data_IF_361593345071
#
_entry.id   IF_361593345071
#
_cell.length_a   1.000
_cell.length_b   1.000
_cell.length_c   1.000
_cell.angle_alpha   90.00
_cell.angle_beta   90.00
_cell.angle_gamma   90.00
#
_symmetry.space_group_name_H-M   'P 1'
#
loop_
_entity.id
_entity.type
_entity.pdbx_description
1 polymer ?
#
# COMPACT_ATOMS: atom_id res chain seq x y z
N UNK A 1 6.90 -20.76 -12.16
CA UNK A 1 7.58 -19.74 -12.83
C UNK A 1 8.59 -19.38 -11.70
N UNK A 2 9.47 -18.49 -11.47
CA UNK A 2 10.10 -17.55 -10.89
C UNK A 2 9.26 -16.83 -10.42
N UNK A 3 8.90 -16.72 -8.50
CA UNK A 3 8.48 -15.30 -8.10
C UNK A 3 9.23 -13.59 -7.76
N UNK A 4 7.86 -13.36 -8.29
CA UNK A 4 8.64 -11.83 -8.53
C UNK A 4 8.92 -11.50 -7.07
N UNK A 5 10.20 -11.03 -6.60
CA UNK A 5 10.92 -10.19 -5.56
C UNK A 5 10.10 -8.93 -5.00
N UNK A 6 9.58 -8.98 -3.61
CA UNK A 6 9.19 -7.97 -3.35
C UNK A 6 9.60 -7.18 -2.33
N UNK A 7 9.56 -5.56 -2.57
CA UNK A 7 9.34 -4.57 -1.09
C UNK A 7 8.40 -3.72 -0.73
N UNK A 8 8.22 -4.19 0.59
CA UNK A 8 6.66 -3.59 0.48
C UNK A 8 6.81 -2.05 1.53
N UNK A 9 6.35 -1.15 1.21
CA UNK A 9 6.38 0.11 2.24
C UNK A 9 5.41 0.30 2.49
N UNK A 10 4.57 0.38 4.09
CA UNK A 10 3.13 0.61 4.41
C UNK A 10 3.29 1.10 5.83
N UNK A 11 1.94 1.51 5.79
CA UNK A 11 1.98 2.03 7.55
C UNK A 11 0.41 1.12 7.87
N UNK A 12 0.40 0.48 8.51
CA UNK A 12 -0.31 -0.42 8.72
C UNK A 12 -1.70 0.17 9.67
N UNK A 13 -2.49 0.32 8.70
CA UNK A 13 -4.10 0.31 9.02
C UNK A 13 -4.67 -0.67 8.26
N UNK A 14 -6.05 -0.46 8.30
CA UNK A 14 -7.04 -1.89 8.17
C UNK A 14 -6.30 -2.25 6.87
N UNK A 15 -6.71 -1.61 5.87
CA UNK A 15 -6.81 -1.75 4.27
C UNK A 15 -4.94 -2.39 4.25
N UNK A 16 -4.08 -1.89 4.73
CA UNK A 16 -2.81 -1.99 4.79
C UNK A 16 -2.69 -3.73 5.22
N UNK A 17 -3.06 -4.37 6.37
CA UNK A 17 -3.36 -5.17 6.76
C UNK A 17 -3.53 -6.36 6.00
N UNK A 18 -4.84 -6.11 4.33
CA UNK A 18 -5.33 -6.66 3.97
C UNK A 18 -4.35 -7.09 2.74
N UNK A 19 -3.77 -5.74 2.35
CA UNK A 19 -2.60 -5.83 1.48
C UNK A 19 -1.62 -6.53 1.64
N UNK A 20 -1.07 -6.82 2.47
CA UNK A 20 0.27 -7.12 3.47
C UNK A 20 -0.34 -8.72 3.59
N UNK A 21 -1.34 -9.15 4.01
CA UNK A 21 -1.87 -10.32 3.91
C UNK A 21 -1.76 -11.30 2.56
N UNK A 22 -2.53 -10.72 1.49
CA UNK A 22 -2.86 -11.65 0.17
C UNK A 22 -0.84 -11.19 -0.21
N UNK A 23 -0.66 -9.97 -0.45
CA UNK A 23 0.93 -10.52 -0.87
C UNK A 23 1.90 -11.67 -0.13
N UNK A 24 1.45 -11.69 1.38
CA UNK A 24 2.46 -12.82 2.10
C UNK A 24 2.05 -14.06 1.38
N UNK A 25 0.91 -14.25 0.85
CA UNK A 25 0.62 -15.49 0.62
C UNK A 25 0.51 -15.93 -0.59
N UNK A 26 0.49 -15.12 -1.82
CA UNK A 26 0.30 -15.17 -3.16
C UNK A 26 1.80 -15.65 -3.65
N UNK A 27 1.59 -16.85 -4.40
CA UNK A 27 2.46 -17.73 -4.95
C UNK A 27 3.50 -17.08 -5.65
N UNK A 28 2.66 -15.58 -6.41
CA UNK A 28 3.80 -15.61 -7.41
C UNK A 28 4.67 -14.15 -6.95
N UNK A 29 4.10 -13.55 -5.69
CA UNK A 29 5.43 -13.00 -4.89
C UNK A 29 6.35 -13.45 -3.92
N UNK A 30 7.49 -12.99 -3.86
CA UNK A 30 8.70 -13.39 -2.80
C UNK A 30 8.53 -12.13 -2.23
N UNK A 31 8.28 -11.77 -0.64
CA UNK A 31 7.95 -10.69 -0.47
C UNK A 31 9.25 -10.52 0.55
N UNK A 32 10.66 -9.65 -0.02
CA UNK A 32 12.19 -10.01 0.56
C UNK A 32 12.05 -9.22 1.81
N UNK A 33 11.20 -7.77 2.08
CA UNK A 33 11.81 -7.02 3.18
C UNK A 33 9.94 -6.14 3.17
N UNK A 34 9.29 -6.12 4.36
CA UNK A 34 8.57 -4.77 4.87
C UNK A 34 9.35 -3.74 5.68
N UNK A 35 8.95 -2.67 4.89
CA UNK A 35 9.23 -1.09 5.52
C UNK A 35 8.07 -0.42 6.18
N UNK A 36 7.90 -0.69 7.43
CA UNK A 36 7.19 0.27 8.06
C UNK A 36 7.13 1.91 8.02
N UNK A 37 6.23 2.37 7.57
CA UNK A 37 6.56 4.12 7.85
C UNK A 37 5.70 4.63 8.53
N UNK A 38 5.72 6.09 9.07
CA UNK A 38 4.45 6.94 9.55
C UNK A 38 3.91 7.16 8.31
N UNK A 39 2.47 7.13 8.91
CA UNK A 39 0.98 7.49 7.67
C UNK A 39 0.01 7.57 8.55
N UNK A 40 -1.02 6.75 8.38
CA UNK A 40 -2.17 6.44 9.14
C UNK A 40 -2.01 6.34 10.11
N UNK A 41 -1.07 5.81 11.33
CA UNK A 41 -0.52 6.28 12.36
C UNK A 41 0.91 6.47 12.60
N UNK A 42 1.03 6.77 13.97
CA UNK A 42 2.54 6.93 14.08
C UNK A 42 3.50 5.69 13.86
N UNK A 43 5.05 5.73 13.72
CA UNK A 43 5.92 4.70 13.01
C UNK A 43 5.77 3.54 14.14
N UNK A 44 5.87 4.01 15.37
CA UNK A 44 5.56 3.23 16.51
C UNK A 44 4.59 2.07 16.38
N UNK A 45 3.47 2.85 15.87
CA UNK A 45 2.46 1.67 15.75
C UNK A 45 2.66 0.78 14.54
N UNK A 46 2.24 1.50 13.55
CA UNK A 46 2.64 1.03 12.39
C UNK A 46 4.03 -0.16 12.22
N UNK A 47 5.21 0.15 13.00
CA UNK A 47 5.84 -0.88 13.24
C UNK A 47 5.48 -2.12 13.92
N UNK A 48 4.99 -2.23 15.22
CA UNK A 48 4.13 -3.11 16.02
C UNK A 48 3.35 -3.82 15.29
N UNK A 49 2.57 -3.19 14.37
CA UNK A 49 1.22 -3.21 13.99
C UNK A 49 1.74 -4.61 12.55
N UNK A 50 2.82 -4.32 11.78
CA UNK A 50 3.25 -5.35 11.51
C UNK A 50 4.31 -6.56 12.09
N UNK A 51 5.20 -6.55 12.94
CA UNK A 51 5.64 -7.72 13.71
C UNK A 51 4.23 -7.90 13.68
N UNK A 52 3.37 -7.91 14.89
CA UNK A 52 2.17 -8.71 15.51
C UNK A 52 1.62 -9.05 14.18
N UNK A 53 1.14 -8.61 12.79
CA UNK A 53 0.90 -9.37 11.67
C UNK A 53 1.56 -10.57 11.02
N UNK A 54 2.83 -10.49 10.88
CA UNK A 54 3.87 -11.75 10.91
C UNK A 54 3.97 -12.52 11.85
N UNK A 55 3.22 -12.42 13.38
CA UNK A 55 3.30 -13.12 14.34
C UNK A 55 1.93 -14.01 13.82
N UNK A 56 0.49 -13.14 14.17
CA UNK A 56 -0.38 -14.01 13.56
C UNK A 56 -0.65 -14.79 12.35
N UNK A 57 -0.07 -14.66 11.19
CA UNK A 57 0.39 -14.92 10.01
C UNK A 57 1.14 -16.59 9.66
N UNK A 58 2.69 -15.93 11.02
CA UNK A 58 3.35 -17.71 10.84
C UNK A 58 4.64 -16.77 9.57
N UNK A 59 4.42 -15.69 9.28
CA UNK A 59 5.35 -15.72 8.57
C UNK A 59 6.80 -14.70 8.78
N UNK A 60 8.09 -15.06 8.29
CA UNK A 60 9.13 -14.71 8.71
C UNK A 60 10.16 -13.89 7.59
N UNK A 61 8.81 -12.48 7.49
CA UNK A 61 9.56 -11.94 6.16
C UNK A 61 10.59 -10.57 7.06
N UNK A 62 11.99 -10.34 6.80
CA UNK A 62 12.33 -8.97 7.36
C UNK A 62 11.63 -7.95 7.61
N UNK A 63 11.68 -7.38 8.42
CA UNK A 63 11.36 -6.07 9.07
C UNK A 63 12.01 -5.07 9.22
N UNK A 64 12.08 -3.60 8.33
CA UNK A 64 13.06 -2.84 8.53
C UNK A 64 11.86 -1.40 8.74
N UNK A 65 12.50 -0.69 9.60
CA UNK A 65 11.80 -0.04 9.94
C UNK A 65 12.22 1.69 9.44
N UNK A 66 10.90 1.76 8.78
CA UNK A 66 10.86 3.35 8.16
C UNK A 66 11.38 4.39 8.35
N UNK A 67 10.86 5.70 7.58
CA UNK A 67 10.94 6.84 8.25
C UNK A 67 10.23 7.19 9.11
N UNK A 68 10.12 7.94 9.89
CA UNK A 68 9.24 8.53 10.96
C UNK A 68 8.64 9.88 10.65
N UNK A 69 8.60 10.67 9.58
CA UNK A 69 8.20 11.55 9.82
C UNK A 69 8.68 12.01 7.85
N UNK A 70 7.28 12.85 7.10
CA UNK A 70 7.64 13.43 5.74
C UNK A 70 8.84 14.25 5.63
N UNK A 71 9.45 14.05 4.45
CA UNK A 71 10.63 14.91 3.80
C UNK A 71 10.77 16.18 4.45
N UNK A 72 9.76 17.06 4.13
CA UNK A 72 9.88 18.46 4.22
C UNK A 72 8.76 18.95 5.50
N UNK A 73 7.43 18.07 5.15
CA UNK A 73 6.26 18.93 6.09
C UNK A 73 6.18 18.38 7.53
N UNK A 74 5.26 18.97 8.42
CA UNK A 74 4.76 18.45 9.80
C UNK A 74 4.28 17.00 9.03
N UNK A 75 4.22 15.71 9.92
CA UNK A 75 3.02 14.75 9.54
C UNK A 75 1.65 14.87 10.23
N UNK A 76 0.95 14.11 8.75
CA UNK A 76 -0.30 14.36 9.43
C UNK A 76 -1.05 12.81 10.15
N UNK A 77 -1.70 12.74 10.16
CA UNK A 77 -2.77 11.28 10.83
C UNK A 77 -4.26 11.41 10.50
N UNK A 78 -4.25 9.83 10.09
CA UNK A 78 -5.49 9.09 10.20
C UNK A 78 -6.09 8.28 11.40
N UNK A 79 -5.57 8.99 12.15
CA UNK A 79 -5.77 8.18 13.63
C UNK A 79 -7.69 7.92 13.55
N UNK A 80 -8.26 9.21 13.48
CA UNK A 80 -9.74 8.99 13.53
C UNK A 80 -10.70 7.73 12.41
N UNK A 81 -9.78 7.54 11.41
CA UNK A 81 -10.44 6.43 10.50
C UNK A 81 -9.89 5.42 10.92
N UNK A 82 -8.93 4.60 10.95
CA UNK A 82 -8.02 3.51 11.77
C UNK A 82 -8.39 3.18 13.14
N UNK A 83 -8.20 4.20 14.26
CA UNK A 83 -8.29 4.30 15.75
C UNK A 83 -6.59 4.45 16.03
N UNK A 84 -6.88 4.73 17.05
CA UNK A 84 -5.61 5.10 17.72
C UNK A 84 -4.50 4.42 17.14
N UNK A 85 -4.37 2.88 17.24
CA UNK A 85 -3.96 2.14 17.28
C UNK A 85 -3.30 1.83 15.85
N UNK A 86 -4.26 2.40 14.72
CA UNK A 86 -4.20 1.72 13.09
C UNK A 86 -4.84 0.20 12.92
N UNK A 87 -5.51 -0.27 14.00
CA UNK A 87 -6.41 -1.34 13.47
C UNK A 87 -7.26 -1.93 14.52
N UNK A 88 -8.17 -0.59 14.48
CA UNK A 88 -9.55 -0.71 15.28
C UNK A 88 -10.10 -1.93 15.19
N UNK A 89 -10.66 -2.83 15.78
CA UNK A 89 -11.61 -3.75 15.58
C UNK A 89 -10.78 -5.09 15.77
N UNK A 90 -9.26 -5.28 15.84
CA UNK A 90 -8.72 -6.83 16.06
C UNK A 90 -7.68 -6.37 16.95
N UNK A 91 -7.25 -7.54 17.90
CA UNK A 91 -6.28 -7.26 18.78
C UNK A 91 -5.30 -8.15 18.27
N UNK A 92 -4.22 -7.94 17.70
CA UNK A 92 -3.38 -9.39 18.08
C UNK A 92 -2.48 -9.27 19.40
N UNK A 93 -2.06 -10.81 19.30
CA UNK A 93 -0.99 -11.21 20.20
C UNK A 93 0.35 -10.17 19.97
N UNK A 94 0.61 -9.47 21.18
CA UNK A 94 2.27 -8.33 20.72
C UNK A 94 3.28 -9.71 20.69
N UNK A 95 3.62 -9.18 19.26
CA UNK A 95 5.15 -9.52 18.75
C UNK A 95 6.41 -9.36 19.29
N UNK A 96 7.65 -9.83 19.65
CA UNK A 96 8.59 -9.36 20.03
C UNK A 96 9.63 -9.25 18.54
N UNK A 97 10.31 -8.26 18.81
CA UNK A 97 10.97 -7.70 17.68
C UNK A 97 12.24 -8.68 16.99
N UNK A 98 11.96 -9.88 16.84
CA UNK A 98 13.07 -11.03 16.55
C UNK A 98 13.04 -10.74 14.74
N UNK A 99 11.86 -10.60 14.04
CA UNK A 99 12.03 -9.96 12.79
C UNK A 99 12.92 -8.39 12.51
N UNK A 100 12.98 -7.84 13.34
CA UNK A 100 13.57 -5.94 12.99
C UNK A 100 14.62 -6.41 12.98
N UNK A 101 14.97 -6.18 11.75
CA UNK A 101 16.51 -5.74 10.83
C UNK A 101 17.16 -4.59 11.80
N UNK A 102 18.50 -4.05 11.91
CA UNK A 102 18.74 -2.99 12.12
C UNK A 102 19.78 -2.14 11.06
N UNK A 103 19.14 -1.10 10.60
CA UNK A 103 19.45 -0.13 9.65
C UNK A 103 18.56 0.45 9.57
N UNK A 104 18.97 2.02 8.28
CA UNK A 104 18.41 2.46 7.92
C UNK A 104 17.17 1.74 6.51
N UNK A 105 16.15 2.40 6.26
CA UNK A 105 15.15 1.42 5.44
C UNK A 105 15.29 1.68 3.92
N UNK A 106 16.21 2.87 3.73
CA UNK A 106 16.95 3.15 2.54
C UNK A 106 18.17 2.12 1.94
N UNK A 107 19.21 1.84 2.99
CA UNK A 107 20.01 1.38 2.87
C UNK A 107 19.65 -0.29 2.90
N UNK A 108 18.94 -0.83 3.65
CA UNK A 108 18.76 -2.42 3.55
C UNK A 108 17.78 -2.26 2.42
N UNK A 109 16.17 -1.71 1.78
CA UNK A 109 16.11 -1.54 0.37
C UNK A 109 17.66 -1.70 -0.79
N UNK A 110 18.42 -1.45 -0.31
CA UNK A 110 19.54 -1.61 -1.58
C UNK A 110 20.16 -2.29 -1.85
N UNK A 111 20.32 -2.38 -0.46
CA UNK A 111 21.24 -4.07 -0.26
C UNK A 111 20.42 -4.98 -0.72
N UNK A 112 19.32 -5.33 -0.53
CA UNK A 112 18.12 -5.84 -0.44
C UNK A 112 18.45 -6.10 -1.95
N UNK A 113 17.94 -4.91 -2.96
CA UNK A 113 17.73 -5.09 -4.32
C UNK A 113 18.84 -5.18 -5.06
N UNK A 114 20.02 -4.82 -4.77
CA UNK A 114 21.79 -5.23 -5.38
C UNK A 114 21.89 -6.60 -5.08
N UNK A 115 21.83 -7.32 -4.11
CA UNK A 115 21.85 -8.61 -3.97
C UNK A 115 20.26 -9.53 -4.58
N UNK A 116 19.39 -8.89 -5.04
CA UNK A 116 18.15 -10.01 -5.60
C UNK A 116 19.50 -10.47 -6.96
N UNK A 117 18.70 -11.43 -7.32
CA UNK A 117 19.53 -12.15 -9.06
C UNK A 117 18.26 -11.10 -9.65
N UNK A 118 17.10 -10.98 -9.78
CA UNK A 118 16.14 -10.36 -10.70
C UNK A 118 15.94 -9.29 -10.21
N UNK A 119 15.04 -7.92 -10.74
CA UNK A 119 14.73 -6.79 -11.06
C UNK A 119 13.41 -7.03 -9.43
N UNK A 120 13.61 -5.65 -8.89
CA UNK A 120 12.53 -6.11 -7.83
C UNK A 120 11.63 -5.10 -7.84
N UNK A 121 10.19 -5.52 -7.57
CA UNK A 121 9.12 -5.30 -7.73
C UNK A 121 8.90 -4.39 -5.99
N UNK A 122 8.39 -2.99 -6.60
CA UNK A 122 8.37 -2.15 -5.29
C UNK A 122 6.91 -1.88 -4.82
N UNK A 123 6.01 -2.41 -3.99
CA UNK A 123 4.97 -1.50 -3.48
C UNK A 123 4.86 -0.93 -2.58
N UNK A 124 4.21 0.62 -2.85
CA UNK A 124 3.75 1.87 -1.74
C UNK A 124 2.53 1.85 -1.32
N UNK A 125 1.73 1.57 -0.22
CA UNK A 125 0.81 1.19 -0.14
C UNK A 125 0.67 2.88 1.35
N UNK A 126 1.94 3.25 1.71
CA UNK A 126 1.82 4.52 2.54
C UNK A 126 2.41 5.38 2.22
N UNK A 127 2.99 6.88 2.68
CA UNK A 127 3.10 7.94 2.16
C UNK A 127 4.99 7.30 1.90
N UNK A 128 5.09 8.10 0.30
CA UNK A 128 6.16 7.22 -0.10
C UNK A 128 7.55 8.00 0.26
N UNK A 129 8.07 8.25 1.41
CA UNK A 129 8.93 9.29 2.10
C UNK A 129 10.08 7.49 2.19
N UNK A 130 10.05 6.78 2.30
CA UNK A 130 10.92 5.66 2.52
C UNK A 130 11.71 5.30 1.00
N UNK A 131 10.75 5.14 0.11
CA UNK A 131 10.96 5.68 -1.59
C UNK A 131 12.17 6.87 -2.22
N UNK A 132 11.41 7.82 -1.65
CA UNK A 132 12.11 9.04 -2.31
C UNK A 132 13.62 9.19 -1.85
N UNK A 133 13.70 8.29 -0.41
CA UNK A 133 14.93 8.51 0.51
C UNK A 133 15.77 7.10 -0.42
N UNK A 134 15.30 5.84 -0.76
CA UNK A 134 15.94 5.26 -1.51
C UNK A 134 16.79 5.79 -2.53
N UNK A 135 15.73 6.20 -3.95
CA UNK A 135 16.00 6.73 -4.73
C UNK A 135 16.90 8.18 -5.08
N UNK A 136 17.10 9.52 -3.60
CA UNK A 136 17.82 10.15 -3.37
C UNK A 136 19.15 9.68 -2.74
N UNK A 137 19.29 8.57 -2.13
CA UNK A 137 20.70 8.09 -1.18
C UNK A 137 21.23 7.39 -2.35
N UNK A 138 20.37 6.51 -3.04
CA UNK A 138 21.30 5.48 -4.23
C UNK A 138 20.21 5.61 -5.67
N UNK A 139 20.70 6.91 -6.27
CA UNK A 139 19.94 6.88 -7.40
C UNK A 139 20.66 5.76 -8.28
N UNK A 140 21.52 4.92 -8.57
CA UNK A 140 21.57 3.81 -9.32
C UNK A 140 21.04 2.48 -9.16
N UNK A 141 20.22 2.50 -7.81
CA UNK A 141 18.96 1.82 -7.87
C UNK A 141 18.30 1.12 -8.79
N UNK A 142 17.46 2.08 -9.34
CA UNK A 142 16.55 2.25 -10.46
C UNK A 142 16.99 0.82 -11.08
N UNK A 143 18.18 0.94 -11.52
CA UNK A 143 18.66 -0.13 -12.87
C UNK A 143 18.33 -1.22 -12.26
N UNK A 144 18.05 -1.83 -11.24
CA UNK A 144 17.45 -2.73 -10.31
C UNK A 144 16.64 -3.02 -9.94
N UNK A 145 15.59 -1.94 -10.45
CA UNK A 145 13.96 -2.06 -9.64
C UNK A 145 13.25 -2.15 -11.37
N UNK A 146 12.57 -3.32 -10.87
CA UNK A 146 11.21 -3.77 -12.00
C UNK A 146 10.58 -2.72 -12.17
N UNK A 147 9.02 -2.20 -11.46
CA UNK A 147 8.05 -1.32 -11.48
C UNK A 147 7.87 -1.24 -10.10
N UNK A 148 6.94 0.09 -10.10
CA UNK A 148 6.62 0.59 -8.66
C UNK A 148 4.57 0.74 -8.80
N UNK A 149 4.54 -0.06 -7.54
CA UNK A 149 2.95 -0.11 -8.10
C UNK A 149 2.61 0.78 -6.85
N UNK A 150 1.32 1.11 -6.78
CA UNK A 150 1.16 2.53 -5.19
C UNK A 150 -0.23 2.56 -5.58
N UNK A 151 -0.64 2.21 -3.76
CA UNK A 151 -1.72 2.94 -3.57
C UNK A 151 -1.48 4.57 -2.84
N UNK A 152 -2.67 5.42 -4.07
CA UNK A 152 -2.28 6.57 -4.08
C UNK A 152 -2.65 7.65 -4.95
N UNK A 153 -3.09 8.71 -4.73
CA UNK A 153 -3.51 9.98 -5.25
C UNK A 153 -4.86 9.97 -5.91
N UNK A 154 -5.76 10.86 -7.05
CA UNK A 154 -6.73 10.71 -7.10
C UNK A 154 -6.72 11.84 -8.62
N UNK A 155 -8.21 11.38 -9.19
CA UNK A 155 -8.42 11.92 -10.40
C UNK A 155 -9.21 12.83 -10.29
N UNK A 156 -10.02 12.96 -9.59
CA UNK A 156 -11.21 13.62 -8.61
C UNK A 156 -10.94 13.98 -7.41
N UNK A 157 -11.62 13.95 -6.70
CA UNK A 157 -11.36 14.56 -5.40
C UNK A 157 -10.66 13.56 -4.31
N UNK A 158 -10.11 14.40 -3.30
CA UNK A 158 -9.21 13.94 -2.40
C UNK A 158 -10.08 13.53 -1.47
N UNK A 159 -9.19 12.56 -0.42
CA UNK A 159 -9.65 12.24 0.93
C UNK A 159 -9.00 12.89 2.04
N UNK A 160 -8.20 13.79 1.84
CA UNK A 160 -7.06 15.01 3.22
C UNK A 160 -7.24 15.76 3.07
N UNK A 161 -7.34 16.39 1.38
CA UNK A 161 -8.12 17.65 1.17
C UNK A 161 -8.82 17.57 -0.46
N UNK A 162 -9.40 18.73 -0.93
CA UNK A 162 -10.47 18.15 -2.06
C UNK A 162 -9.95 18.09 -3.15
N UNK A 163 -8.37 18.64 -3.15
CA UNK A 163 -8.02 17.69 -4.58
C UNK A 163 -6.58 17.15 -3.91
N UNK A 164 -6.28 16.42 -2.61
CA UNK A 164 -5.03 15.37 -2.58
C UNK A 164 -5.77 14.26 -1.70
N UNK A 165 -5.64 13.09 -2.21
CA UNK A 165 -5.29 11.95 -1.52
C UNK A 165 -4.41 11.94 -0.60
N UNK A 166 -4.48 10.85 0.57
CA UNK A 166 -3.77 11.07 1.94
C UNK A 166 -2.42 10.88 1.55
N UNK A 167 -1.57 9.46 0.99
CA UNK A 167 -0.49 9.01 0.91
C UNK A 167 0.65 10.06 0.29
N UNK A 168 -0.22 10.94 -0.98
CA UNK A 168 0.19 11.69 -1.43
C UNK A 168 0.15 12.79 -0.59
N UNK A 169 -0.24 13.28 -0.02
CA UNK A 169 -0.57 14.09 0.99
C UNK A 169 0.23 14.85 2.03
N UNK A 170 0.17 13.04 2.61
CA UNK A 170 1.67 13.18 3.73
C UNK A 170 2.95 13.87 3.58
N UNK A 171 3.33 13.07 2.05
CA UNK A 171 4.94 13.44 1.28
C UNK A 171 4.60 14.12 0.47
N UNK A 172 4.20 14.82 -0.55
CA UNK A 172 3.88 15.21 -1.42
C UNK A 172 5.33 15.26 -2.23
N UNK A 173 6.27 15.44 -1.39
CA UNK A 173 7.43 15.98 -2.29
C UNK A 173 8.66 14.66 -2.18
N UNK A 174 8.06 13.74 -1.20
CA UNK A 174 8.41 12.31 -1.46
C UNK A 174 7.78 11.39 -2.79
N UNK A 175 6.50 11.80 -2.79
CA UNK A 175 5.82 11.75 -4.28
C UNK A 175 6.02 12.03 -5.37
N UNK A 176 6.81 13.37 -5.89
CA UNK A 176 7.21 13.96 -6.58
C UNK A 176 8.48 13.01 -7.02
N UNK A 177 9.02 13.02 -6.35
CA UNK A 177 10.67 12.40 -5.97
C UNK A 177 10.02 11.00 -6.72
N UNK A 178 9.30 9.81 -6.54
CA UNK A 178 9.05 8.77 -7.06
C UNK A 178 8.19 8.35 -8.63
N UNK A 179 6.93 9.81 -8.65
CA UNK A 179 7.24 9.85 -10.38
C UNK A 179 8.01 10.03 -11.07
N UNK A 180 9.20 10.75 -10.33
CA UNK A 180 10.02 11.69 -11.51
C UNK A 180 11.30 10.21 -11.58
N UNK A 181 11.37 8.97 -11.19
CA UNK A 181 12.10 8.30 -10.59
C UNK A 181 12.89 7.73 -12.45
N UNK A 182 11.85 7.86 -13.39
CA UNK A 182 11.66 7.29 -14.30
C UNK A 182 11.44 5.64 -14.64
N UNK A 183 11.10 5.44 -13.61
CA UNK A 183 11.19 3.62 -13.62
C UNK A 183 9.18 3.72 -14.31
N UNK A 184 8.84 2.54 -14.55
CA UNK A 184 7.66 2.60 -14.75
C UNK A 184 6.76 2.41 -13.15
N UNK A 185 5.78 3.01 -13.31
CA UNK A 185 4.51 3.34 -11.84
C UNK A 185 3.65 3.06 -12.21
N UNK A 186 2.87 2.39 -11.76
CA UNK A 186 1.67 2.06 -11.43
C UNK A 186 0.94 2.22 -10.83
N UNK A 187 -0.48 3.21 -10.79
CA UNK A 187 -1.34 3.88 -9.79
C UNK A 187 -2.73 2.99 -9.52
N UNK A 188 -2.92 2.95 -8.43
CA UNK A 188 -4.61 2.55 -7.90
C UNK A 188 -4.73 4.05 -7.45
N UNK A 189 -5.64 5.08 -7.70
CA UNK A 189 -5.88 5.77 -6.99
C UNK A 189 -7.27 5.97 -6.14
N UNK A 190 -7.68 6.63 -5.22
CA UNK A 190 -8.70 7.15 -4.71
C UNK A 190 -9.97 6.04 -5.03
N UNK A 191 -10.24 7.19 -6.46
CA UNK A 191 -11.61 6.71 -7.37
C UNK A 191 -11.31 4.88 -7.73
N UNK A 192 -10.29 4.23 -7.83
CA UNK A 192 -10.55 2.64 -7.73
C UNK A 192 -10.90 1.66 -7.01
N UNK A 193 -10.37 2.51 -5.43
CA UNK A 193 -10.72 2.06 -3.85
C UNK A 193 -12.34 2.31 -4.06
N UNK A 194 -12.54 3.24 -4.28
CA UNK A 194 -14.01 3.52 -4.23
C UNK A 194 -15.03 2.80 -4.72
N UNK A 195 -14.34 2.65 -6.16
CA UNK A 195 -15.51 1.27 -7.52
C UNK A 195 -15.37 -0.48 -6.21
N UNK A 196 -13.95 -0.71 -5.97
CA UNK A 196 -13.44 -1.43 -5.29
C UNK A 196 -13.89 -2.16 -4.01
N UNK A 197 -15.24 -2.59 -3.72
CA UNK A 197 -15.67 -2.42 -2.45
C UNK A 197 -16.29 -4.03 -2.52
N UNK A 198 -16.24 -4.16 -0.89
CA UNK A 198 -17.53 -5.75 -0.46
C UNK A 198 -18.51 -5.54 -0.01
N UNK A 199 -19.73 -6.08 -0.64
CA UNK A 199 -20.74 -6.27 -0.07
C UNK A 199 -21.17 -6.75 1.07
N UNK A 200 -22.01 -6.49 1.78
CA UNK A 200 -22.24 -7.46 3.27
C UNK A 200 -22.38 -8.97 3.00
N UNK A 201 -22.75 -9.24 1.99
CA UNK A 201 -22.69 -10.68 1.54
C UNK A 201 -21.29 -11.24 1.25
N UNK A 202 -20.63 -10.36 0.77
CA UNK A 202 -19.06 -10.94 0.63
C UNK A 202 -18.51 -10.70 1.62
N UNK A 203 -18.96 -10.01 2.48
CA UNK A 203 -17.94 -9.62 4.08
C UNK A 203 -18.39 -10.39 5.07
N UNK A 204 -19.82 -11.50 4.85
CA UNK A 204 -20.09 -12.53 5.32
C UNK A 204 -19.04 -14.05 5.38
N UNK A 205 -19.01 -14.02 3.90
CA UNK A 205 -18.25 -15.14 3.37
C UNK A 205 -16.57 -14.49 3.69
N UNK A 206 -16.00 -13.56 3.86
CA UNK A 206 -14.72 -13.35 4.12
C UNK A 206 -15.12 -14.36 5.62
N UNK A 207 -15.76 -13.66 6.76
CA UNK A 207 -15.94 -14.03 7.99
C UNK A 207 -15.86 -15.68 8.35
N UNK A 208 -16.48 -16.26 7.16
CA UNK A 208 -15.84 -17.87 7.14
C UNK A 208 -14.52 -18.25 6.75
N UNK A 209 -13.72 -17.67 6.15
CA UNK A 209 -12.22 -17.95 5.60
C UNK A 209 -11.51 -18.07 6.65
N UNK A 210 -12.05 -18.79 7.65
CA UNK A 210 -11.33 -19.30 9.14
C UNK A 210 -10.66 -17.59 10.45
N UNK A 211 -9.53 -18.22 10.70
CA UNK A 211 -8.67 -16.92 11.63
C UNK A 211 -8.64 -15.76 10.67
N UNK A 212 -7.77 -15.88 9.61
CA UNK A 212 -7.65 -14.62 8.79
C UNK A 212 -8.57 -13.78 8.47
N UNK A 213 -10.05 -14.70 7.88
CA UNK A 213 -11.18 -13.96 7.54
C UNK A 213 -11.64 -13.30 8.76
N UNK A 214 -12.46 -14.06 9.74
CA UNK A 214 -12.22 -13.15 11.43
C UNK A 214 -11.48 -12.08 11.23
N UNK A 215 -10.48 -11.94 11.20
CA UNK A 215 -9.63 -10.17 12.04
C UNK A 215 -9.89 -9.73 10.40
N UNK A 216 -9.55 -9.91 9.29
CA UNK A 216 -9.89 -9.15 8.36
C UNK A 216 -11.94 -7.65 8.50
N UNK A 217 -12.78 -9.45 8.66
CA UNK A 217 -13.96 -8.77 8.71
C UNK A 217 -14.49 -7.78 10.17
N UNK A 218 -13.31 -8.27 11.43
CA UNK A 218 -13.45 -7.53 12.32
C UNK A 218 -12.85 -6.66 12.37
N UNK A 219 -11.99 -5.96 11.65
CA UNK A 219 -11.43 -4.53 10.75
C UNK A 219 -12.14 -3.66 10.73
N UNK A 220 -12.45 -4.45 9.31
CA UNK A 220 -13.47 -3.85 8.17
C UNK A 220 -14.69 -3.57 8.64
N UNK A 221 -15.09 -3.97 9.97
CA UNK A 221 -16.67 -3.93 10.20
C UNK A 221 -16.55 -2.64 11.42
N UNK A 222 -15.36 -1.89 11.37
CA UNK A 222 -15.40 -1.00 12.27
C UNK A 222 -15.16 0.09 11.11
N UNK A 223 -15.34 0.22 10.02
CA UNK A 223 -14.72 1.19 9.20
C UNK A 223 -15.85 1.53 8.46
N UNK A 224 -16.28 3.30 9.18
CA UNK A 224 -17.56 3.33 8.41
C UNK A 224 -17.15 4.68 7.34
N UNK A 225 -17.72 4.83 6.09
CA UNK A 225 -17.89 5.32 4.96
C UNK A 225 -18.33 6.64 5.36
N UNK A 226 -18.08 7.98 5.10
CA UNK A 226 -18.97 9.65 5.49
C UNK A 226 -19.77 9.49 4.72
N UNK A 227 -19.76 9.03 3.21
CA UNK A 227 -21.56 9.38 2.29
C UNK A 227 -22.11 8.30 2.90
N UNK A 228 -22.12 7.39 3.75
CA UNK A 228 -23.17 6.81 4.21
C UNK A 228 -23.62 5.61 3.03
N UNK A 229 -22.76 4.90 2.48
CA UNK A 229 -22.64 3.36 1.60
C UNK A 229 -21.96 3.05 2.82
N UNK A 230 -22.83 1.44 2.86
CA UNK A 230 -22.84 0.63 3.26
C UNK A 230 -22.26 -0.78 2.96
N UNK A 231 -21.41 -0.87 1.80
CA UNK A 231 -20.38 -1.18 1.33
C UNK A 231 -19.04 -1.24 1.68
N UNK A 232 -18.44 -2.07 2.05
CA UNK A 232 -16.82 -1.70 2.45
C UNK A 232 -15.65 -1.31 1.02
N UNK A 233 -15.32 0.39 1.11
CA UNK A 233 -14.99 0.54 -0.22
C UNK A 233 -13.23 0.07 0.61
N UNK A 234 -11.75 -1.05 -0.63
CA UNK A 234 -10.67 -1.52 -0.38
C UNK A 234 -10.12 -0.56 -1.00
N UNK A 235 -9.06 -0.22 -0.64
CA UNK A 235 -7.88 0.53 -0.89
C UNK A 235 -6.77 -0.17 -1.46
N UNK A 236 -5.94 -0.56 -0.42
CA UNK A 236 -4.66 -0.78 -0.64
C UNK A 236 -4.28 -1.87 -1.53
N UNK A 237 -5.59 -3.27 -1.58
CA UNK A 237 -5.35 -3.83 -2.33
C UNK A 237 -5.85 -3.81 -3.64
N UNK A 238 -5.59 -2.82 -4.19
CA UNK A 238 -6.14 -2.61 -5.32
C UNK A 238 -4.68 -2.52 -6.03
N UNK A 239 -3.68 -1.78 -5.34
CA UNK A 239 -2.27 -1.94 -6.04
C UNK A 239 -1.68 -3.27 -5.91
N UNK A 240 -1.93 -4.23 -5.24
CA UNK A 240 -1.91 -5.66 -4.95
C UNK A 240 -2.91 -6.42 -6.29
N UNK A 241 -3.73 -5.98 -6.38
CA UNK A 241 -4.49 -6.43 -8.08
C UNK A 241 -4.02 -5.96 -8.92
N UNK A 242 -3.80 -4.94 -9.09
CA UNK A 242 -3.70 -4.25 -10.37
C UNK A 242 -1.64 -4.81 -10.65
N UNK A 243 -1.28 -5.69 -10.11
CA UNK A 243 0.24 -6.09 -9.26
C UNK A 243 0.15 -7.62 -10.53
N UNK A 244 -0.96 -8.44 -9.64
CA UNK A 244 -1.49 -10.11 -9.88
C UNK A 244 -2.58 -9.90 -10.69
N UNK A 245 -3.35 -8.99 -11.00
CA UNK A 245 -4.40 -9.26 -12.00
C UNK A 245 -4.99 -7.67 -12.80
N UNK A 246 -3.97 -7.12 -13.71
CA UNK A 246 -3.71 -6.22 -14.46
C UNK A 246 -5.30 -6.33 -15.36
N UNK A 247 -5.57 -7.70 -15.72
CA UNK A 247 -6.63 -7.48 -16.48
C UNK A 247 -7.86 -7.16 -15.93
N UNK A 248 -8.66 -7.27 -14.52
CA UNK A 248 -9.27 -6.85 -13.67
C UNK A 248 -9.37 -5.46 -13.73
N UNK A 249 -8.44 -4.32 -14.12
CA UNK A 249 -8.15 -2.86 -14.34
C UNK A 249 -8.21 -2.37 -15.84
N UNK A 250 -8.88 -1.24 -16.00
CA UNK A 250 -8.34 -0.35 -17.18
C UNK A 250 -7.26 0.56 -16.74
N UNK A 251 -6.22 -0.03 -17.22
CA UNK A 251 -4.83 1.53 -16.89
C UNK A 251 -5.16 2.53 -18.34
N UNK A 252 -4.84 3.56 -17.93
CA UNK A 252 -4.37 4.43 -18.86
C UNK A 252 -2.78 5.26 -18.55
N UNK A 253 -2.09 5.74 -19.59
CA UNK A 253 -0.85 6.52 -19.86
C UNK A 253 -1.45 8.05 -19.06
N UNK A 254 -0.37 8.55 -18.05
CA UNK A 254 -0.47 9.92 -17.47
C UNK A 254 0.89 10.14 -17.66
N UNK A 255 0.83 11.63 -17.92
CA UNK A 255 2.06 12.38 -17.05
C UNK A 255 1.51 12.85 -15.49
N UNK A 256 1.76 12.38 -14.73
CA UNK A 256 1.98 12.95 -13.46
C UNK A 256 2.49 13.70 -12.76
N UNK A 257 2.13 14.88 -11.95
CA UNK A 257 2.88 15.57 -11.27
C UNK A 257 2.21 16.01 -9.77
N UNK A 258 3.12 16.34 -9.34
CA UNK A 258 2.90 16.78 -7.36
C UNK A 258 2.70 18.01 -7.60
N UNK A 259 1.57 18.61 -6.97
CA UNK A 259 1.51 20.63 -6.53
C UNK A 259 2.23 20.64 -5.20
N UNK A 260 3.51 21.30 -5.62
CA UNK A 260 4.20 21.90 -3.98
C UNK A 260 3.92 23.08 -4.01
N UNK A 261 3.35 24.28 -4.41
CA UNK A 261 3.31 25.55 -4.20
C UNK A 261 2.21 25.95 -3.88
N UNK A 262 0.85 25.46 -4.33
CA UNK A 262 -0.23 25.79 -4.81
C UNK A 262 -1.32 25.63 -3.14
N UNK A 263 -1.62 26.98 -3.10
CA UNK A 263 -1.90 27.28 -1.33
C UNK A 263 -3.32 26.29 -0.95
N UNK A 264 -3.91 25.71 -2.13
CA UNK A 264 -5.28 25.30 -2.27
C UNK A 264 -5.59 23.68 -2.16
N UNK A 265 -3.98 23.33 -3.17
CA UNK A 265 -3.93 22.16 -4.01
C UNK A 265 -2.14 21.50 -3.90
N UNK A 266 -1.61 21.84 -3.22
CA UNK A 266 -0.66 21.24 -2.40
C UNK A 266 -1.20 20.01 -2.07
N UNK A 267 -0.39 18.98 -2.58
CA UNK A 267 -0.38 17.38 -2.29
C UNK A 267 -1.14 17.08 -3.85
N UNK A 268 -1.75 18.00 -4.71
CA UNK A 268 -2.35 17.20 -5.30
C UNK A 268 -1.79 16.68 -6.53
N UNK A 269 -2.46 15.08 -6.76
CA UNK A 269 -1.60 14.45 -8.03
C UNK A 269 -2.43 15.19 -9.36
N UNK A 270 -1.93 15.74 -10.33
CA UNK A 270 -2.41 16.22 -11.65
C UNK A 270 -1.72 15.48 -12.59
N UNK A 271 -2.68 15.00 -12.78
CA UNK A 271 -2.63 13.92 -13.60
C UNK A 271 -3.18 13.96 -15.31
N UNK A 272 -2.21 14.75 -16.10
CA UNK A 272 -2.65 14.61 -17.46
C UNK A 272 -2.41 13.18 -18.49
N UNK A 273 -3.75 12.98 -19.34
CA UNK A 273 -4.04 12.03 -19.64
C UNK A 273 -3.83 12.40 -21.42
N UNK A 274 -3.28 13.65 -21.43
CA UNK A 274 -3.48 13.91 -23.20
C UNK A 274 -1.77 14.26 -23.25
N UNK A 275 -0.96 14.22 -22.47
CA UNK A 275 0.29 14.56 -22.39
C UNK A 275 0.97 13.33 -23.25
N UNK A 276 2.26 13.90 -24.60
CA UNK A 276 2.74 13.22 -25.02
C UNK A 276 3.56 12.25 -24.30
N UNK A 277 4.13 12.59 -23.08
CA UNK A 277 5.43 12.03 -21.93
C UNK A 277 4.15 11.74 -20.88
N UNK A 278 4.55 10.57 -20.40
CA UNK A 278 3.92 9.22 -19.67
C UNK A 278 4.90 9.06 -18.68
N UNK A 279 4.77 9.06 -17.28
CA UNK A 279 5.53 8.57 -16.15
C UNK A 279 4.68 7.38 -15.46
N UNK A 280 3.37 6.98 -15.50
CA UNK A 280 2.65 6.14 -14.73
C UNK A 280 1.85 5.60 -15.90
N UNK A 281 0.92 4.54 -15.63
CA UNK A 281 -0.12 3.91 -15.45
C UNK A 281 -0.92 4.28 -14.33
N UNK A 282 -2.20 4.61 -14.78
CA UNK A 282 -3.55 5.15 -13.89
C UNK A 282 -4.34 4.18 -14.36
N UNK A 283 -5.18 3.42 -13.19
CA UNK A 283 -6.38 2.45 -13.13
C UNK A 283 -7.53 3.52 -12.81
N UNK A 284 -8.09 3.19 -13.94
CA UNK A 284 -9.20 4.46 -14.07
C UNK A 284 -10.85 3.15 -13.90
N UNK A 285 -10.55 2.07 -14.25
CA UNK A 285 -11.98 1.42 -14.01
C UNK A 285 -11.10 0.05 -13.42
N UNK A 286 -12.34 -0.79 -12.16
CA UNK A 286 -11.82 -1.97 -11.91
C UNK A 286 -13.35 -2.98 -12.50
N UNK A 287 -12.89 -3.99 -12.78
CA UNK A 287 -13.83 -5.18 -12.63
C UNK A 287 -14.48 -5.69 -11.25
N UNK A 288 -15.62 -5.15 -10.52
CA UNK A 288 -15.63 -4.94 -9.17
C UNK A 288 -16.07 -6.82 -8.32
N UNK A 289 -16.82 -7.47 -9.64
CA UNK A 289 -17.16 -8.78 -8.95
C UNK A 289 -15.63 -9.81 -9.36
N UNK A 290 -14.69 -9.72 -9.94
CA UNK A 290 -13.60 -10.03 -10.14
C UNK A 290 -12.74 -9.84 -8.98
N UNK A 291 -12.68 -8.47 -9.26
CA UNK A 291 -11.82 -8.24 -7.65
C UNK A 291 -12.44 -8.56 -6.71
N UNK A 292 -13.54 -8.91 -6.47
CA UNK A 292 -13.91 -8.84 -4.93
C UNK A 292 -13.61 -10.39 -4.65
N UNK A 293 -14.25 -11.44 -5.90
CA UNK A 293 -14.44 -13.05 -5.33
C UNK A 293 -12.21 -13.10 -5.65
N UNK A 294 -11.48 -12.10 -6.02
CA UNK A 294 -10.15 -12.95 -6.04
C UNK A 294 -9.49 -12.56 -4.46
N UNK A 295 -10.44 -10.97 -3.91
CA UNK A 295 -9.83 -10.82 -2.72
C UNK A 295 -9.99 -12.32 -2.05
N UNK A 296 -11.52 -12.53 -1.75
CA UNK A 296 -12.14 -13.27 -0.86
C UNK A 296 -11.11 -14.49 -0.66
N UNK A 297 -11.10 -14.91 -2.33
CA UNK A 297 -10.30 -16.35 -2.34
C UNK A 297 -8.42 -15.89 -1.86
N UNK A 298 -8.11 -14.98 -2.11
CA UNK A 298 -7.05 -14.82 -1.26
C UNK A 298 -6.90 -14.70 0.17
N UNK A 299 -7.83 -14.53 0.63
CA UNK A 299 -7.94 -14.18 2.35
C UNK A 299 -7.93 -15.60 2.66
N UNK A 300 -8.74 -16.77 1.66
CA UNK A 300 -8.78 -18.22 1.90
C UNK A 300 -7.93 -18.86 1.97
N UNK A 301 -6.53 -18.41 0.49
CA UNK A 301 -5.41 -18.90 0.42
C UNK A 301 -4.35 -18.67 1.19
N UNK A 302 -4.55 -17.02 2.57
CA UNK A 302 -3.87 -16.73 3.40
C UNK A 302 -3.88 -17.50 4.53
N UNK A 303 -5.20 -18.13 5.18
CA UNK A 303 -5.65 -18.96 6.12
C UNK A 303 -5.45 -20.25 5.91
N UNK A 304 -5.52 -20.38 4.81
CA UNK A 304 -5.05 -22.06 4.61
C UNK A 304 -3.46 -22.17 4.59
N UNK A 305 -2.25 -21.19 4.29
CA UNK A 305 -1.13 -21.04 4.12
C UNK A 305 -0.56 -20.80 5.70
N UNK A 306 -1.19 -20.11 6.65
CA UNK A 306 -0.94 -19.70 7.50
C UNK A 306 -0.68 -20.78 8.58
N UNK A 307 -1.49 -22.25 8.51
CA UNK A 307 -1.51 -23.20 9.14
C UNK A 307 0.12 -24.42 8.93
#
# INVERSE_FOLDING_TARGET
>A
MSKKPLIISTDPGIDDIAAMTISLFADELDVKMIVPTWGNVSLAHTLQNTLDLENFLHTKVPVVKGANQPLVRPAISAASVHGETGIAGFKFEKANDDLLEPGLAATKMYEAIKNSPEKVTLLGVGPLTDFALLFKQYPDVVENVAEVYIMGGNIGHGNHSPFAEYNIAGDPEAAQIVFHSGLPVYVAPLEIGDKAHLTQDQMDKIKECGEVGKMLYSMFSNIHEPDGDTRIKIYDPTAVGIMLHPEFFTLKPANVEIELAGRYTYGASVMDFLSEKHNAQIATDVDTEKFAAWFIDSIKTANNGRK
#
